data_IF_211268690573
#
_entry.id   IF_211268690573
#
_cell.length_a   1.000
_cell.length_b   1.000
_cell.length_c   1.000
_cell.angle_alpha   90.00
_cell.angle_beta   90.00
_cell.angle_gamma   90.00
#
_symmetry.space_group_name_H-M   'P 1'
#
loop_
_entity.id
_entity.type
_entity.pdbx_description
1 polymer ?
#
# COMPACT_ATOMS: atom_id res chain seq x y z
N UNK A 1 -11.84 -7.63 7.83
CA UNK A 1 -11.79 -6.84 6.60
C UNK A 1 -10.01 -7.38 6.13
N UNK A 2 -10.23 -7.54 5.35
CA UNK A 2 -8.37 -8.12 4.55
C UNK A 2 -7.79 -6.63 4.13
N UNK A 3 -6.51 -6.87 4.36
CA UNK A 3 -5.59 -5.54 3.75
C UNK A 3 -4.37 -6.21 3.26
N UNK A 4 -4.06 -5.38 1.86
CA UNK A 4 -3.18 -5.92 1.26
C UNK A 4 -2.07 -4.78 0.92
N UNK A 5 -1.28 -4.62 1.84
CA UNK A 5 -0.07 -3.40 1.52
C UNK A 5 1.14 -3.86 0.47
N UNK A 6 1.10 -3.10 -0.92
CA UNK A 6 1.64 -2.99 -1.73
C UNK A 6 2.82 -2.18 -1.39
N UNK A 7 4.23 -2.74 -1.28
CA UNK A 7 6.02 -1.98 -0.84
C UNK A 7 6.19 -1.97 -2.28
N UNK A 8 6.97 -0.85 -2.43
CA UNK A 8 8.22 -0.75 -3.63
C UNK A 8 9.09 -1.80 -3.93
N UNK A 9 9.73 -2.05 -2.39
CA UNK A 9 10.52 -3.79 -2.26
C UNK A 9 9.78 -4.30 -1.28
N UNK A 10 9.56 -5.00 -1.24
CA UNK A 10 8.47 -6.02 0.14
C UNK A 10 9.58 -6.68 1.32
N UNK A 11 10.97 -7.11 0.12
CA UNK A 11 12.56 -7.77 0.71
C UNK A 11 12.58 -6.95 2.11
N UNK A 12 12.38 -5.71 2.97
CA UNK A 12 13.01 -5.08 3.61
C UNK A 12 11.16 -4.42 4.63
N UNK A 13 10.81 -3.98 3.37
CA UNK A 13 9.52 -2.95 3.62
C UNK A 13 8.68 -3.46 4.68
N UNK A 14 8.55 -4.87 4.19
CA UNK A 14 7.55 -5.69 4.65
C UNK A 14 7.72 -5.70 6.86
N UNK A 15 8.56 -5.66 7.31
CA UNK A 15 9.39 -5.57 8.17
C UNK A 15 8.51 -4.16 8.81
N UNK A 16 8.47 -3.04 8.30
CA UNK A 16 7.94 -2.14 8.93
C UNK A 16 6.30 -1.97 8.38
N UNK A 17 5.88 -1.89 7.67
CA UNK A 17 5.12 -1.38 7.08
C UNK A 17 3.72 -2.40 7.63
N UNK A 18 3.93 -3.63 7.83
CA UNK A 18 3.30 -4.32 8.46
C UNK A 18 2.64 -4.34 9.54
N UNK A 19 3.51 -3.97 10.63
CA UNK A 19 3.12 -3.69 11.91
C UNK A 19 2.68 -1.95 12.28
N UNK A 20 3.36 -1.49 11.46
CA UNK A 20 2.92 -0.10 11.52
C UNK A 20 0.91 -0.14 11.11
N UNK A 21 0.93 -0.61 9.97
CA UNK A 21 -0.33 -0.95 9.47
C UNK A 21 -1.32 -1.39 10.54
N UNK A 22 -0.63 -2.21 11.04
CA UNK A 22 -1.47 -3.13 12.16
C UNK A 22 -1.91 -2.26 13.68
N UNK A 23 -0.62 -1.47 13.85
CA UNK A 23 -0.85 -0.46 14.76
C UNK A 23 -1.91 0.73 14.26
N UNK A 24 -1.90 0.60 13.16
CA UNK A 24 -3.03 1.99 12.95
C UNK A 24 -4.55 1.66 12.75
N UNK A 25 -4.44 -0.10 12.49
CA UNK A 25 -5.77 -0.54 12.85
C UNK A 25 -6.26 -0.56 14.12
N UNK A 26 -5.22 -0.71 15.12
CA UNK A 26 -5.51 -0.65 16.46
C UNK A 26 -5.73 0.95 17.06
N UNK A 27 -5.24 1.82 16.41
CA UNK A 27 -5.50 3.05 16.58
C UNK A 27 -6.37 3.86 16.38
N UNK A 28 -7.24 3.45 15.26
CA UNK A 28 -8.51 3.52 14.76
C UNK A 28 -9.35 2.94 15.52
N UNK A 29 -8.94 2.16 16.61
CA UNK A 29 -10.37 1.49 17.26
C UNK A 29 -11.00 0.18 16.68
N UNK A 30 -10.37 -0.82 15.65
CA UNK A 30 -10.69 -1.42 14.38
C UNK A 30 -10.34 -3.04 15.28
N UNK A 31 -9.56 -2.56 16.34
CA UNK A 31 -9.35 -4.10 16.69
C UNK A 31 -9.93 -5.18 17.41
N UNK A 32 -11.62 -4.89 17.33
CA UNK A 32 -12.47 -5.49 17.54
C UNK A 32 -13.27 -6.00 16.37
N UNK A 33 -12.67 -5.05 14.96
CA UNK A 33 -12.70 -6.09 13.67
C UNK A 33 -11.39 -7.43 13.63
N UNK A 34 -11.78 -8.62 12.23
CA UNK A 34 -10.86 -9.20 12.61
C UNK A 34 -10.11 -8.52 10.91
N UNK A 35 -9.06 -7.71 11.52
CA UNK A 35 -8.57 -7.12 10.45
C UNK A 35 -7.01 -8.20 10.15
N UNK A 36 -7.03 -8.19 9.08
CA UNK A 36 -6.11 -9.61 8.33
C UNK A 36 -5.25 -8.36 7.02
N UNK A 37 -3.86 -8.33 7.57
CA UNK A 37 -2.71 -7.29 7.19
C UNK A 37 -1.65 -8.68 6.35
N UNK A 38 -1.32 -7.87 5.16
CA UNK A 38 -1.06 -8.82 4.58
C UNK A 38 -0.27 -7.89 3.81
N UNK A 39 1.34 -8.53 3.20
CA UNK A 39 1.92 -7.48 2.27
C UNK A 39 2.14 -8.18 0.83
N UNK A 40 2.14 -7.61 0.07
CA UNK A 40 2.54 -8.10 -1.30
C UNK A 40 3.59 -8.76 -1.51
N UNK A 41 3.63 -10.05 -2.15
CA UNK A 41 5.09 -10.85 -2.36
C UNK A 41 5.31 -11.18 -4.11
N UNK A 42 3.76 -11.29 -4.53
CA UNK A 42 3.73 -11.28 -5.92
C UNK A 42 2.77 -10.75 -6.84
N UNK A 43 3.02 -9.79 -7.87
CA UNK A 43 4.52 -9.63 -8.50
C UNK A 43 5.09 -8.83 -7.52
N UNK A 44 6.43 -9.43 -7.51
CA UNK A 44 7.82 -8.45 -7.37
C UNK A 44 7.44 -6.81 -7.78
N UNK A 45 7.42 -6.38 -6.83
CA UNK A 45 7.52 -4.94 -7.87
C UNK A 45 9.49 -4.50 -7.74
N UNK A 46 9.84 -4.20 -8.34
CA UNK A 46 11.38 -4.26 -8.68
C UNK A 46 11.82 -2.95 -8.80
N UNK A 47 11.44 -2.12 -7.75
CA UNK A 47 11.39 -0.10 -7.61
C UNK A 47 10.52 0.62 -7.93
N UNK A 48 10.88 1.69 -7.82
CA UNK A 48 9.47 3.06 -7.63
C UNK A 48 8.91 2.65 -9.07
N UNK A 49 10.23 3.09 -10.13
CA UNK A 49 9.37 2.77 -11.52
C UNK A 49 8.77 1.62 -11.93
N UNK A 50 8.71 0.84 -11.42
CA UNK A 50 7.73 -0.20 -11.35
C UNK A 50 6.46 -0.07 -10.66
N UNK A 51 6.60 0.28 -9.31
CA UNK A 51 5.56 0.37 -8.44
C UNK A 51 4.61 1.52 -9.02
N UNK A 52 4.80 2.70 -9.52
CA UNK A 52 4.22 3.69 -10.08
C UNK A 52 3.20 3.02 -11.52
N UNK A 53 3.73 1.91 -11.89
CA UNK A 53 3.19 1.50 -13.48
C UNK A 53 1.90 1.19 -13.46
N UNK A 54 0.27 2.08 -13.89
CA UNK A 54 -0.22 1.34 -13.66
C UNK A 54 -0.66 -0.51 -14.01
N UNK A 55 0.20 -0.62 -15.08
CA UNK A 55 -0.42 -2.38 -15.78
C UNK A 55 -0.04 -3.20 -14.76
N UNK A 56 1.31 -2.67 -13.69
CA UNK A 56 1.29 -3.30 -12.32
C UNK A 56 0.47 -3.23 -11.36
N UNK A 57 0.10 -2.28 -11.13
CA UNK A 57 -0.99 -2.23 -9.81
C UNK A 57 -2.42 -2.92 -10.46
N UNK A 58 -3.11 -2.87 -11.87
CA UNK A 58 -3.78 -3.41 -12.37
C UNK A 58 -4.27 -5.04 -12.20
N UNK A 59 -2.74 -5.50 -12.35
CA UNK A 59 -1.96 -7.34 -12.41
C UNK A 59 -2.57 -7.20 -10.86
N UNK A 60 -2.25 -6.53 -9.91
CA UNK A 60 -2.30 -7.22 -8.61
C UNK A 60 -3.96 -6.85 -7.82
N UNK A 61 -3.98 -5.67 -8.22
CA UNK A 61 -5.51 -5.60 -8.08
C UNK A 61 -6.91 -6.95 -8.19
N UNK A 62 -6.16 -7.25 -9.48
CA UNK A 62 -7.23 -8.24 -10.25
C UNK A 62 -6.55 -9.74 -9.90
N UNK A 63 -5.60 -9.94 -9.56
CA UNK A 63 -5.42 -11.05 -8.74
C UNK A 63 -5.70 -11.19 -7.63
N UNK A 64 -5.54 -9.97 -6.90
CA UNK A 64 -6.12 -10.30 -5.31
C UNK A 64 -8.06 -9.57 -4.76
N UNK A 65 -8.48 -8.86 -6.13
CA UNK A 65 -9.39 -8.12 -5.83
C UNK A 65 -10.81 -9.23 -4.72
N UNK A 66 -10.33 -10.84 -5.56
CA UNK A 66 -11.58 -11.75 -4.81
C UNK A 66 -11.51 -11.74 -3.92
N UNK A 67 -10.88 -11.21 -2.38
CA UNK A 67 -10.30 -11.80 -1.32
C UNK A 67 -9.98 -10.77 -0.46
N UNK A 68 -9.70 -8.98 -0.94
CA UNK A 68 -8.89 -7.91 -0.23
C UNK A 68 -9.98 -6.85 -0.33
N UNK A 69 -9.83 -6.53 0.85
CA UNK A 69 -10.73 -5.21 0.68
C UNK A 69 -10.26 -3.85 0.42
N UNK A 70 -9.49 -3.80 1.24
CA UNK A 70 -8.62 -2.55 1.05
C UNK A 70 -7.04 -2.78 0.66
N UNK A 71 -6.64 -2.06 -0.38
CA UNK A 71 -5.37 -2.14 -1.11
C UNK A 71 -4.57 -0.56 -0.50
N UNK A 72 -3.57 -1.19 0.15
CA UNK A 72 -2.62 0.17 0.13
C UNK A 72 -1.37 0.22 -0.16
N UNK A 73 -0.87 1.28 -1.38
CA UNK A 73 0.37 1.46 -1.79
C UNK A 73 1.05 2.19 -1.08
N UNK A 74 2.13 1.51 -0.69
CA UNK A 74 3.38 2.60 0.36
C UNK A 74 4.76 2.65 -0.60
N UNK A 75 4.85 4.14 -1.42
CA UNK A 75 6.52 3.98 -2.00
C UNK A 75 7.11 5.10 -1.51
N UNK A 76 8.23 4.96 -1.32
CA UNK A 76 9.24 6.09 -0.97
C UNK A 76 9.14 7.30 -1.53
N UNK A 77 9.53 8.26 -0.84
CA UNK A 77 9.54 9.85 -1.93
C UNK A 77 10.53 10.14 -2.26
N UNK A 78 11.20 9.64 -2.53
CA UNK A 78 12.85 10.02 -2.65
C UNK A 78 13.28 11.28 -2.78
N UNK A 79 12.74 12.30 -2.49
CA UNK A 79 13.13 13.38 -2.26
C UNK A 79 12.57 14.90 -3.57
N UNK A 80 11.32 13.81 -4.61
CA UNK A 80 10.80 14.73 -5.54
C UNK A 80 9.89 14.85 -5.47
N UNK A 81 9.16 16.28 -5.63
CA UNK A 81 7.99 16.85 -5.19
C UNK A 81 6.78 16.72 -6.15
N UNK A 82 7.13 16.24 -7.70
CA UNK A 82 5.68 15.71 -8.06
C UNK A 82 4.87 14.60 -7.94
N UNK A 83 5.32 14.01 -7.10
CA UNK A 83 4.76 12.66 -6.67
C UNK A 83 3.23 12.08 -6.28
N UNK A 84 2.89 13.38 -6.18
CA UNK A 84 1.30 12.95 -5.39
C UNK A 84 0.01 12.96 -6.62
N UNK A 85 0.19 13.74 -7.78
CA UNK A 85 -0.60 13.35 -9.06
C UNK A 85 -0.68 12.37 -9.67
N UNK A 86 0.41 11.63 -9.59
CA UNK A 86 0.90 10.49 -9.95
C UNK A 86 -0.14 8.87 -9.44
N UNK A 87 -0.19 9.56 -8.19
CA UNK A 87 -0.76 8.81 -6.99
C UNK A 87 -2.14 8.80 -7.00
N UNK A 88 -2.75 10.10 -6.86
CA UNK A 88 -3.42 10.42 -7.09
C UNK A 88 -4.52 10.08 -8.61
N UNK A 89 -3.66 10.09 -9.56
CA UNK A 89 -4.29 9.21 -10.65
C UNK A 89 -4.29 7.66 -10.63
N UNK A 90 -3.73 7.18 -10.08
CA UNK A 90 -3.56 5.55 -9.72
C UNK A 90 -4.76 5.23 -9.01
N UNK A 91 -4.86 6.37 -7.64
CA UNK A 91 -6.81 6.01 -7.29
C UNK A 91 -8.02 5.69 -8.01
N UNK A 92 -7.78 7.04 -8.90
CA UNK A 92 -9.01 7.24 -10.01
C UNK A 92 -8.55 5.91 -10.68
N UNK A 93 -7.94 5.24 -10.97
CA UNK A 93 -8.34 4.61 -11.95
C UNK A 93 -8.27 3.01 -11.44
N UNK A 94 -7.67 3.00 -10.30
CA UNK A 94 -8.09 2.13 -9.61
C UNK A 94 -9.86 1.57 -9.09
N UNK A 95 -10.42 3.03 -8.67
CA UNK A 95 -11.59 3.05 -8.25
C UNK A 95 -12.76 2.27 -9.37
N UNK A 96 -12.04 2.65 -10.52
CA UNK A 96 -12.95 2.45 -11.97
C UNK A 96 -13.38 0.50 -12.01
N UNK A 97 -12.19 0.18 -11.36
CA UNK A 97 -12.34 -1.65 -11.61
C UNK A 97 -12.51 -2.29 -10.06
N UNK A 98 -12.40 -1.37 -8.92
CA UNK A 98 -12.47 -1.91 -7.63
C UNK A 98 -14.42 -2.28 -7.52
N UNK A 99 -14.79 -2.89 -6.93
CA UNK A 99 -16.16 -2.83 -6.41
C UNK A 99 -16.37 -2.09 -4.97
N UNK A 100 -17.56 -1.76 -5.17
CA UNK A 100 -18.30 -0.61 -4.08
C UNK A 100 -17.52 -0.67 -2.89
N UNK A 101 -17.29 -2.34 -2.32
CA UNK A 101 -16.48 -2.25 -0.66
C UNK A 101 -15.37 -2.25 -0.65
N UNK A 102 -14.65 -2.24 -2.02
CA UNK A 102 -13.13 -2.04 -1.79
C UNK A 102 -12.73 -0.92 -2.05
N UNK A 103 -11.20 -0.42 -1.47
CA UNK A 103 -10.20 0.68 -1.71
C UNK A 103 -8.95 0.24 -2.09
N UNK A 104 -8.18 1.62 -2.58
CA UNK A 104 -7.50 1.60 -2.81
C UNK A 104 -6.94 3.01 -2.46
N UNK A 105 -5.25 2.79 -1.87
CA UNK A 105 -5.32 4.14 -1.46
C UNK A 105 -3.96 4.17 -1.58
N UNK A 106 -3.05 5.47 -2.31
CA UNK A 106 -1.78 5.13 -2.41
C UNK A 106 -1.20 6.36 -1.81
N UNK A 107 0.19 5.96 -0.91
CA UNK A 107 0.80 7.05 -0.26
C UNK A 107 2.21 7.13 -0.35
N UNK A 108 2.94 8.01 -0.17
CA UNK A 108 4.18 8.34 0.21
C UNK A 108 4.74 8.11 1.08
N UNK A 109 5.55 7.42 1.66
CA UNK A 109 6.79 7.83 2.79
C UNK A 109 7.50 9.08 2.73
N UNK A 110 7.12 10.09 3.51
CA UNK A 110 7.16 11.40 3.74
C UNK A 110 8.96 11.99 3.57
N UNK A 111 9.65 10.67 3.67
CA UNK A 111 11.28 10.64 3.49
C UNK A 111 11.30 9.56 3.09
N UNK A 112 11.33 8.08 3.66
CA UNK A 112 11.44 6.85 3.59
C UNK A 112 10.41 6.12 4.89
N UNK A 113 10.77 5.06 4.18
CA UNK A 113 9.74 4.02 5.35
C UNK A 113 10.73 3.66 6.76
N UNK A 114 11.70 3.79 6.35
CA UNK A 114 13.01 3.38 7.27
C UNK A 114 12.84 4.49 8.20
N UNK A 115 12.41 5.50 7.80
CA UNK A 115 12.25 6.88 9.20
C UNK A 115 11.28 6.96 9.97
N UNK A 116 10.12 5.95 9.39
CA UNK A 116 8.96 6.15 10.51
C UNK A 116 9.68 4.55 11.68
N UNK A 117 10.55 3.65 11.36
CA UNK A 117 10.76 2.96 11.82
C UNK A 117 11.79 3.04 13.09
N UNK A 118 12.53 4.18 13.14
CA UNK A 118 13.44 5.50 13.67
C UNK A 118 12.18 6.16 14.51
N UNK A 119 11.48 6.96 13.88
CA UNK A 119 10.65 7.80 14.71
C UNK A 119 9.47 7.04 15.73
N UNK A 120 9.55 5.77 15.56
CA UNK A 120 8.91 4.98 16.58
C UNK A 120 9.59 4.52 18.02
N UNK A 121 10.71 4.54 17.75
CA UNK A 121 11.61 3.98 19.07
C UNK A 121 12.00 4.84 20.10
#
# INVERSE_FOLDING_TARGET
MNVLIIPEDFSKDQYILKPIIEALFKYLGLESTKVKVRVCQDPRLAGYVEALKWERIEKIINRYKSKIDIFILCVDRDGNEPRKKILDNLEEQAANILGTDQLFVAENAWQEVEVWLLAGH
#
